data_IF_229883463932
#
_entry.id   IF_229883463932
#
_cell.length_a   1.000
_cell.length_b   1.000
_cell.length_c   1.000
_cell.angle_alpha   90.00
_cell.angle_beta   90.00
_cell.angle_gamma   90.00
#
_symmetry.space_group_name_H-M   'P 1'
#
loop_
_entity.id
_entity.type
_entity.pdbx_description
1 polymer ?
#
# COMPACT_ATOMS: atom_id res chain seq x y z
N UNK A 1 20.54 -10.08 10.62
CA UNK A 1 20.24 -9.73 9.54
C UNK A 1 18.43 -10.41 9.21
N UNK A 2 17.73 -9.70 9.18
CA UNK A 2 16.33 -9.97 8.05
C UNK A 2 16.44 -11.52 7.34
N UNK A 3 16.15 -12.18 7.27
CA UNK A 3 15.89 -13.74 6.49
C UNK A 3 15.63 -12.98 5.53
N UNK A 4 16.36 -13.33 4.41
CA UNK A 4 15.43 -12.89 2.75
C UNK A 4 15.13 -14.21 1.98
N UNK A 5 13.93 -14.22 1.06
CA UNK A 5 13.42 -14.75 0.11
C UNK A 5 13.73 -14.66 -0.88
N UNK A 6 14.27 -15.44 -2.22
CA UNK A 6 13.94 -15.17 -3.36
C UNK A 6 12.91 -15.72 -4.69
N UNK A 7 12.22 -14.54 -5.22
CA UNK A 7 11.36 -15.07 -5.75
C UNK A 7 11.83 -15.12 -7.47
N UNK A 8 11.40 -15.93 -8.26
CA UNK A 8 10.92 -15.99 -9.88
C UNK A 8 9.98 -15.42 -9.90
N UNK A 9 9.84 -14.42 -11.31
CA UNK A 9 8.05 -13.96 -12.04
C UNK A 9 8.40 -14.04 -12.95
N UNK A 10 7.44 -14.98 -14.19
CA UNK A 10 7.46 -14.55 -15.64
C UNK A 10 6.45 -13.94 -15.94
N UNK A 11 7.26 -12.86 -17.09
CA UNK A 11 6.38 -12.09 -17.46
C UNK A 11 6.60 -12.27 -19.22
N UNK A 12 5.79 -11.80 -19.93
CA UNK A 12 5.74 -12.25 -21.28
C UNK A 12 6.63 -10.87 -21.83
N UNK A 13 7.11 -10.64 -22.79
CA UNK A 13 8.06 -8.97 -23.26
C UNK A 13 7.36 -8.12 -22.79
N UNK A 14 6.13 -7.59 -23.63
CA UNK A 14 5.35 -6.50 -23.41
C UNK A 14 4.96 -6.34 -21.76
N UNK A 15 4.74 -7.15 -21.09
CA UNK A 15 4.55 -6.81 -19.86
C UNK A 15 5.72 -6.00 -19.43
N UNK A 16 7.10 -6.73 -19.45
CA UNK A 16 8.08 -6.79 -18.73
C UNK A 16 8.59 -5.17 -19.27
N UNK A 17 8.39 -4.73 -20.89
CA UNK A 17 8.61 -3.48 -21.06
C UNK A 17 8.05 -2.60 -20.77
N UNK A 18 6.36 -2.66 -20.26
CA UNK A 18 6.08 -1.87 -19.42
C UNK A 18 6.46 -1.19 -17.98
N UNK A 19 6.75 -2.35 -17.05
CA UNK A 19 7.40 -2.57 -16.23
C UNK A 19 8.77 -2.37 -16.18
N UNK A 20 9.39 -2.27 -16.92
CA UNK A 20 10.68 -1.57 -17.96
C UNK A 20 10.46 0.43 -17.75
N UNK A 21 9.35 0.95 -18.69
CA UNK A 21 9.20 2.02 -18.53
C UNK A 21 8.62 2.54 -17.61
N UNK A 22 8.04 2.23 -16.79
CA UNK A 22 7.17 2.57 -15.35
C UNK A 22 8.91 2.48 -14.22
N UNK A 23 9.69 1.60 -14.21
CA UNK A 23 10.74 2.12 -13.07
C UNK A 23 11.78 3.10 -13.47
N UNK A 24 11.90 3.13 -14.97
CA UNK A 24 12.44 4.48 -15.45
C UNK A 24 12.25 5.71 -15.41
N UNK A 25 10.53 5.50 -15.33
CA UNK A 25 9.73 6.75 -15.37
C UNK A 25 10.04 7.27 -13.73
N UNK A 26 10.06 6.27 -12.97
CA UNK A 26 9.95 6.56 -11.20
C UNK A 26 11.29 6.72 -10.96
N UNK A 27 12.64 6.18 -11.63
CA UNK A 27 14.06 6.66 -11.51
C UNK A 27 14.16 5.31 -10.58
N UNK A 28 13.54 4.60 -10.53
CA UNK A 28 13.93 2.95 -9.93
C UNK A 28 14.62 1.86 -10.61
N UNK A 29 15.43 1.15 -9.98
CA UNK A 29 15.55 -0.19 -10.28
C UNK A 29 14.11 -0.66 -10.99
N UNK A 30 14.52 -1.49 -11.65
CA UNK A 30 13.17 -2.90 -12.27
C UNK A 30 12.78 -3.63 -10.63
N UNK A 31 13.84 -4.14 -9.88
CA UNK A 31 13.77 -4.90 -9.00
C UNK A 31 12.63 -3.88 -7.64
N UNK A 32 13.16 -2.61 -7.78
CA UNK A 32 12.76 -1.95 -7.04
C UNK A 32 11.21 -1.48 -6.91
N UNK A 33 11.41 -1.30 -8.02
CA UNK A 33 9.77 -0.81 -8.64
C UNK A 33 8.74 -2.49 -8.39
N UNK A 34 9.42 -3.56 -8.54
CA UNK A 34 8.64 -5.00 -8.73
C UNK A 34 8.46 -4.85 -7.09
N UNK A 35 9.26 -4.57 -6.91
CA UNK A 35 8.62 -4.80 -5.12
C UNK A 35 7.83 -4.08 -4.27
N UNK A 36 8.37 -2.65 -4.65
CA UNK A 36 7.06 -1.74 -4.61
C UNK A 36 6.12 -2.26 -4.97
N UNK A 37 5.39 -2.66 -5.91
CA UNK A 37 4.20 -2.72 -6.52
C UNK A 37 3.45 -3.40 -5.80
N UNK A 38 4.21 -4.83 -5.62
CA UNK A 38 3.57 -5.96 -4.36
C UNK A 38 2.97 -5.47 -3.00
N UNK A 39 4.50 -4.50 -2.39
CA UNK A 39 4.12 -4.20 -1.06
C UNK A 39 3.25 -3.15 -0.62
N UNK A 40 2.86 -2.19 -1.95
CA UNK A 40 1.61 -1.11 -2.47
C UNK A 40 0.38 -2.15 -2.17
N UNK A 41 0.42 -2.84 -3.05
CA UNK A 41 -1.03 -4.05 -3.24
C UNK A 41 -1.10 -4.52 -1.82
N UNK A 42 -0.20 -5.10 -1.19
CA UNK A 42 -0.60 -5.66 0.32
C UNK A 42 -1.39 -4.68 1.45
N UNK A 43 -0.49 -3.53 1.00
CA UNK A 43 -1.25 -2.09 1.99
C UNK A 43 -2.28 -1.83 1.55
N UNK A 44 -2.16 -1.63 0.47
CA UNK A 44 -3.92 -1.09 -0.10
C UNK A 44 -5.00 -2.21 0.23
N UNK A 45 -4.58 -3.47 0.33
CA UNK A 45 -5.98 -4.27 0.57
C UNK A 45 -6.05 -4.47 2.09
N UNK A 46 -4.85 -4.35 2.79
CA UNK A 46 -5.19 -4.11 4.20
C UNK A 46 -5.97 -2.77 4.46
N UNK A 47 -5.27 -2.05 4.22
CA UNK A 47 -6.48 -0.30 4.03
C UNK A 47 -7.59 -0.36 4.29
N UNK A 48 -7.85 -0.67 3.02
CA UNK A 48 -9.56 -1.40 2.43
C UNK A 48 -10.02 -2.27 3.51
N UNK A 49 -9.80 -3.22 3.90
CA UNK A 49 -10.31 -4.27 5.01
C UNK A 49 -10.63 -3.03 6.21
N UNK A 50 -9.00 -2.26 6.79
CA UNK A 50 -9.53 -2.01 8.42
C UNK A 50 -10.50 -0.74 7.73
N UNK A 51 -10.63 -0.09 6.38
CA UNK A 51 -11.61 1.09 6.64
C UNK A 51 -13.17 0.27 6.10
N UNK A 52 -13.33 -0.61 5.62
CA UNK A 52 -14.48 -1.13 6.05
C UNK A 52 -15.09 -1.73 7.76
N UNK A 53 -13.87 -2.31 8.20
CA UNK A 53 -14.06 -2.13 9.82
C UNK A 53 -14.36 -0.80 10.44
N UNK A 54 -13.66 -0.05 10.49
CA UNK A 54 -14.15 1.24 10.64
C UNK A 54 -15.10 1.61 10.50
N UNK A 55 -16.11 1.46 9.43
CA UNK A 55 -17.07 1.98 9.06
C UNK A 55 -18.31 0.98 9.31
N UNK A 56 -17.97 0.12 9.60
CA UNK A 56 -19.39 -1.38 10.01
C UNK A 56 -19.22 -0.64 11.94
N UNK A 57 -18.37 -0.52 12.47
CA UNK A 57 -17.81 0.02 13.73
C UNK A 57 -18.54 1.46 13.97
N UNK A 58 -18.55 2.22 13.29
CA UNK A 58 -18.98 3.28 13.71
C UNK A 58 -20.48 3.70 13.21
N UNK A 59 -21.12 2.23 12.76
CA UNK A 59 -22.82 2.59 12.70
C UNK A 59 -23.31 3.68 11.54
N UNK A 60 -22.55 4.02 10.72
CA UNK A 60 -22.73 5.19 9.96
C UNK A 60 -22.72 6.59 10.48
N UNK A 61 -22.23 6.37 11.62
CA UNK A 61 -22.09 7.96 12.74
C UNK A 61 -20.68 8.33 12.43
N UNK A 62 -21.05 9.99 12.36
CA UNK A 62 -19.45 11.03 12.20
C UNK A 62 -19.36 11.19 13.16
N UNK A 63 -17.74 11.45 13.99
CA UNK A 63 -17.44 11.69 15.27
C UNK A 63 -16.50 13.40 14.81
N UNK A 64 -16.61 14.01 15.75
CA UNK A 64 -16.23 15.23 15.76
C UNK A 64 -14.96 15.40 15.43
N UNK A 65 -13.97 16.15 14.97
CA UNK A 65 -13.12 16.76 14.69
C UNK A 65 -11.94 16.70 15.92
N UNK A 66 -12.86 16.92 17.29
CA UNK A 66 -11.79 17.00 18.35
C UNK A 66 -11.88 15.17 19.05
N UNK A 67 -12.95 15.30 18.86
CA UNK A 67 -12.81 14.03 19.47
C UNK A 67 -11.84 12.45 18.74
N UNK A 68 -11.64 12.88 16.91
CA UNK A 68 -10.63 12.32 16.44
C UNK A 68 -9.49 12.79 17.00
N UNK A 69 -8.82 13.79 17.49
CA UNK A 69 -7.92 14.54 17.70
C UNK A 69 -7.50 13.69 19.40
N UNK A 70 -8.76 13.72 19.84
CA UNK A 70 -8.10 13.14 21.07
C UNK A 70 -7.91 11.65 21.34
N UNK A 71 -8.63 10.85 20.16
CA UNK A 71 -8.71 9.74 20.08
C UNK A 71 -6.92 8.84 19.25
N UNK A 72 -6.29 10.15 18.75
CA UNK A 72 -4.98 10.02 18.11
C UNK A 72 -3.76 10.77 19.04
N UNK A 73 -4.42 11.41 20.38
CA UNK A 73 -3.24 11.89 21.43
C UNK A 73 -3.14 13.30 20.58
N UNK A 74 -3.56 13.99 19.88
CA UNK A 74 -3.07 15.36 19.60
C UNK A 74 -4.02 16.39 20.26
N UNK A 75 -3.25 17.56 20.90
CA UNK A 75 -4.05 18.62 21.33
C UNK A 75 -5.16 19.48 19.59
N UNK A 76 -6.26 19.47 19.96
CA UNK A 76 -7.20 20.19 18.96
C UNK A 76 -6.87 21.00 18.43
#
# INVERSE_FOLDING_TARGET
MADTTVISLRFKNDQYDKIKAQANFNGVSITTYMRQAVLEHVENETDYQNAAVNLKASHGKTVSRAEVMARLGMKP
#
